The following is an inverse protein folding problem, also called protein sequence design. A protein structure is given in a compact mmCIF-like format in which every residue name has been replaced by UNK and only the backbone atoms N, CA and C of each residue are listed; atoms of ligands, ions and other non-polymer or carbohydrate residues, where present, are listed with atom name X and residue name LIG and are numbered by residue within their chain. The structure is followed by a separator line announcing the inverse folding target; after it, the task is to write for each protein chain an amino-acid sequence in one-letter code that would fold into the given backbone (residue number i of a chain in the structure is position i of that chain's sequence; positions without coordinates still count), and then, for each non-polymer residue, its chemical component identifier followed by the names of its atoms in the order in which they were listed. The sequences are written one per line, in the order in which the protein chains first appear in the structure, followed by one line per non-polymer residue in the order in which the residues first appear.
data_IF_255790774936
#
_entry.id   IF_255790774936
#
_cell.length_a   1.000
_cell.length_b   1.000
_cell.length_c   1.000
_cell.angle_alpha   90.00
_cell.angle_beta   90.00
_cell.angle_gamma   90.00
#
_symmetry.space_group_name_H-M   'P 1'
#
loop_
_entity.id
_entity.type
_entity.pdbx_description
1 polymer ?
#
# COMPACT_ATOMS: atom_id res chain seq x y z
N UNK A 1 -18.76 -11.77 -20.41
CA UNK A 1 -17.54 -12.68 -19.20
C UNK A 1 -17.17 -11.77 -18.65
N UNK A 2 -17.45 -12.10 -16.84
CA UNK A 2 -16.76 -11.14 -15.98
C UNK A 2 -16.51 -9.71 -15.77
N UNK A 3 -17.02 -8.96 -15.93
CA UNK A 3 -16.36 -7.62 -14.90
C UNK A 3 -16.28 -7.68 -13.66
N UNK A 4 -15.35 -8.43 -13.30
CA UNK A 4 -15.11 -8.13 -11.62
C UNK A 4 -14.88 -7.09 -11.25
N UNK A 5 -15.49 -6.20 -10.63
CA UNK A 5 -15.27 -5.17 -10.03
C UNK A 5 -13.62 -5.28 -9.35
N UNK A 6 -12.64 -4.81 -10.06
CA UNK A 6 -11.19 -4.51 -9.64
C UNK A 6 -11.39 -3.58 -8.49
N UNK A 7 -11.89 -4.07 -7.02
CA UNK A 7 -11.96 -3.15 -5.70
C UNK A 7 -10.11 -2.78 -5.58
N UNK A 8 -9.70 -1.79 -5.39
CA UNK A 8 -8.38 -1.63 -4.90
C UNK A 8 -7.69 -2.26 -3.49
N UNK A 9 -6.97 -2.97 -3.17
CA UNK A 9 -6.26 -3.46 -1.88
C UNK A 9 -5.38 -2.87 -1.60
N UNK A 10 -4.34 -3.03 -0.65
CA UNK A 10 -3.33 -3.23 0.08
C UNK A 10 -2.18 -4.10 -1.13
N UNK A 11 -1.20 -3.45 -1.17
CA UNK A 11 0.14 -3.86 -2.53
C UNK A 11 0.69 -4.12 -1.71
N UNK A 12 1.11 -3.27 -0.05
CA UNK A 12 2.58 -3.86 0.33
C UNK A 12 2.07 -4.81 1.40
N UNK A 13 3.30 -5.94 1.83
CA UNK A 13 3.25 -6.40 3.13
C UNK A 13 3.62 -5.60 4.19
N UNK A 14 2.97 -5.42 5.28
CA UNK A 14 3.45 -4.63 6.78
C UNK A 14 3.25 -5.34 7.75
N UNK A 15 3.91 -5.31 8.42
CA UNK A 15 3.68 -5.36 10.10
C UNK A 15 2.75 -4.57 11.32
N UNK A 16 1.47 -5.40 11.46
CA UNK A 16 0.74 -4.96 12.12
C UNK A 16 -0.54 -4.11 11.39
N UNK A 17 -1.13 -5.18 10.15
CA UNK A 17 -1.93 -4.71 8.97
C UNK A 17 -3.04 -4.75 9.98
N UNK A 18 -3.93 -3.63 10.14
CA UNK A 18 -5.14 -4.14 10.85
C UNK A 18 -6.39 -5.10 9.68
N UNK A 19 -6.14 -5.84 9.33
CA UNK A 19 -7.00 -6.45 8.72
C UNK A 19 -8.14 -7.53 9.38
N UNK A 20 -7.55 -8.23 10.45
CA UNK A 20 -8.19 -8.94 11.61
C UNK A 20 -9.04 -7.99 12.11
N UNK A 21 -8.60 -6.40 12.34
CA UNK A 21 -9.68 -5.66 13.37
C UNK A 21 -10.72 -5.03 12.06
N UNK A 22 -10.88 -5.02 11.19
CA UNK A 22 -11.36 -4.28 10.06
C UNK A 22 -12.94 -4.31 10.58
N UNK A 23 -13.24 -5.41 10.52
CA UNK A 23 -15.23 -6.11 11.21
C UNK A 23 -15.24 -4.86 12.24
N UNK A 24 -14.11 -5.28 13.55
CA UNK A 24 -13.89 -4.38 15.03
C UNK A 24 -14.61 -3.39 15.09
N UNK A 25 -13.50 -2.17 13.97
CA UNK A 25 -13.55 -1.29 13.92
C UNK A 25 -14.75 -0.09 13.08
N UNK A 26 -15.15 -1.19 12.08
CA UNK A 26 -16.07 -1.09 11.35
C UNK A 26 -17.71 -1.01 12.35
N UNK A 27 -17.36 -1.67 12.76
CA UNK A 27 -18.80 -1.65 13.76
C UNK A 27 -18.63 -0.68 14.86
N UNK A 28 -17.37 0.14 15.04
CA UNK A 28 -17.59 1.62 15.82
C UNK A 28 -17.74 2.56 15.42
N UNK A 29 -18.43 2.72 13.69
CA UNK A 29 -18.83 3.97 13.20
C UNK A 29 -20.14 4.24 13.28
N UNK A 30 -20.17 5.76 13.61
CA UNK A 30 -21.45 5.95 13.75
C UNK A 30 -22.33 5.25 12.76
N UNK A 31 -23.79 5.16 13.68
CA UNK A 31 -24.65 4.49 13.09
C UNK A 31 -25.23 5.13 11.38
N UNK A 32 -25.13 6.44 11.51
CA UNK A 32 -25.73 7.44 10.49
C UNK A 32 -24.71 7.10 9.60
N UNK A 33 -23.30 6.71 9.69
CA UNK A 33 -22.01 7.32 8.84
C UNK A 33 -22.17 7.30 7.33
N UNK A 34 -22.76 6.17 7.11
CA UNK A 34 -23.04 6.49 5.41
C UNK A 34 -24.07 7.52 4.89
N UNK A 35 -24.98 8.17 5.39
CA UNK A 35 -25.68 9.42 5.28
C UNK A 35 -24.77 10.58 5.53
N UNK A 36 -23.59 10.52 6.05
CA UNK A 36 -23.04 11.99 6.02
C UNK A 36 -22.35 12.51 4.60
N UNK A 37 -22.63 13.52 4.21
CA UNK A 37 -22.34 14.12 2.87
C UNK A 37 -20.73 14.30 2.62
N UNK A 38 -20.15 14.44 1.80
CA UNK A 38 -18.36 14.77 1.37
C UNK A 38 -17.95 14.23 2.79
N UNK A 39 -17.55 12.93 2.97
CA UNK A 39 -16.82 12.57 4.21
C UNK A 39 -14.98 12.68 3.68
N UNK A 40 -14.55 13.20 4.95
CA UNK A 40 -13.26 13.08 4.78
C UNK A 40 -12.19 12.33 5.53
N UNK A 41 -12.13 11.12 5.01
CA UNK A 41 -11.31 10.32 5.77
C UNK A 41 -9.80 10.66 6.25
N UNK A 42 -9.50 10.32 7.80
CA UNK A 42 -8.14 10.14 8.37
C UNK A 42 -7.51 9.18 8.74
N UNK A 43 -6.34 8.96 8.32
CA UNK A 43 -5.50 7.65 8.71
C UNK A 43 -4.25 8.20 8.90
N UNK A 44 -3.72 8.16 10.14
CA UNK A 44 -2.39 9.30 10.80
C UNK A 44 -1.30 8.22 10.69
N UNK A 45 -1.76 7.29 10.47
CA UNK A 45 -0.56 6.18 10.74
C UNK A 45 -1.25 4.77 9.82
N UNK A 46 -0.94 5.06 8.88
CA UNK A 46 -1.59 4.21 7.81
C UNK A 46 -0.77 2.89 7.42
N UNK A 47 0.35 2.64 7.39
CA UNK A 47 0.97 1.46 7.53
C UNK A 47 0.79 0.91 5.99
N UNK A 48 0.31 -0.55 5.79
CA UNK A 48 -0.43 -0.84 4.95
C UNK A 48 -1.58 -0.84 4.00
N UNK A 49 -2.30 0.41 4.94
CA UNK A 49 -3.53 1.01 4.16
C UNK A 49 -4.66 -0.11 4.20
N UNK A 50 -4.85 -1.21 4.82
CA UNK A 50 -5.92 -2.35 5.58
C UNK A 50 -6.75 -1.38 5.55
N UNK A 51 -6.72 -0.73 6.71
CA UNK A 51 -8.65 0.27 6.88
C UNK A 51 -8.53 1.11 5.73
N UNK A 52 -7.61 2.16 5.08
CA UNK A 52 -7.98 3.01 4.01
C UNK A 52 -9.06 1.85 3.18
N UNK A 53 -8.09 1.45 2.64
CA UNK A 53 -8.72 0.28 1.36
C UNK A 53 -10.02 -0.36 1.74
N UNK A 54 -10.33 -0.34 2.90
CA UNK A 54 -11.74 -1.52 3.05
C UNK A 54 -12.67 0.11 3.75
N UNK A 55 -12.14 0.97 4.04
CA UNK A 55 -13.16 2.51 4.21
C UNK A 55 -13.69 2.89 2.80
N UNK A 56 -12.76 3.09 1.97
CA UNK A 56 -12.95 3.70 0.66
C UNK A 56 -13.70 2.73 -0.38
N UNK A 57 -14.01 1.16 -0.09
CA UNK A 57 -14.62 0.66 -0.62
C UNK A 57 -15.89 -0.02 -0.64
N UNK A 58 -16.18 0.18 0.93
CA UNK A 58 -17.55 -0.19 2.02
C UNK A 58 -18.02 1.49 2.14
N UNK A 59 -17.54 2.79 1.76
CA UNK A 59 -18.24 3.91 2.41
C UNK A 59 -17.76 4.58 1.46
N UNK A 60 -18.86 4.54 0.25
CA UNK A 60 -18.67 5.86 -1.06
C UNK A 60 -18.95 7.24 -0.92
N UNK A 61 -19.59 7.37 0.20
CA UNK A 61 -19.88 8.81 0.87
C UNK A 61 -18.33 9.58 1.39
N UNK A 62 -17.35 8.63 1.52
CA UNK A 62 -15.54 9.42 1.11
C UNK A 62 -15.12 10.02 0.09
N UNK A 63 -15.10 10.95 0.43
CA UNK A 63 -15.03 11.60 -1.28
C UNK A 63 -13.47 12.22 -1.13
N UNK A 64 -12.60 12.14 0.09
CA UNK A 64 -11.55 12.96 0.07
C UNK A 64 -11.07 11.42 1.57
N UNK A 65 -9.31 11.32 1.16
CA UNK A 65 -8.63 10.69 2.45
C UNK A 65 -7.56 11.21 2.56
N UNK A 66 -7.51 11.30 4.18
CA UNK A 66 -5.58 11.84 4.08
C UNK A 66 -5.44 11.07 5.62
N UNK A 67 -3.96 10.58 4.77
CA UNK A 67 -3.39 9.78 5.19
C UNK A 67 -1.92 9.88 5.37
N UNK A 68 -1.11 9.64 6.67
CA UNK A 68 0.22 9.79 7.00
C UNK A 68 0.96 8.72 7.25
N UNK A 69 2.29 8.92 7.55
CA UNK A 69 2.80 7.85 8.71
C UNK A 69 4.29 8.37 8.71
N UNK A 70 4.63 8.04 9.61
CA UNK A 70 6.51 8.66 9.89
C UNK A 70 7.37 8.08 9.10
N UNK A 71 7.10 6.93 8.72
CA UNK A 71 8.13 6.45 7.16
C UNK A 71 8.29 6.61 6.37
N UNK A 72 8.94 8.18 5.76
CA UNK A 72 8.73 8.82 4.70
C UNK A 72 8.73 8.04 3.40
N UNK A 73 9.64 6.81 3.45
CA UNK A 73 9.81 5.70 2.17
C UNK A 73 8.72 5.30 2.06
N UNK A 74 7.41 5.06 3.06
CA UNK A 74 5.94 4.23 3.13
C UNK A 74 5.68 5.70 2.21
N UNK A 75 5.47 6.75 2.66
CA UNK A 75 4.93 7.72 1.98
C UNK A 75 4.84 8.31 0.63
N UNK A 76 6.40 7.91 0.53
CA UNK A 76 6.84 8.13 -0.72
C UNK A 76 6.14 6.93 -1.85
N UNK A 77 6.36 5.38 -1.22
CA UNK A 77 5.40 4.41 -2.09
C UNK A 77 4.10 4.77 -2.82
N UNK A 78 3.45 5.44 -1.82
CA UNK A 78 2.10 5.71 -1.88
C UNK A 78 1.98 7.06 -2.63
N UNK A 79 2.40 7.80 -2.87
CA UNK A 79 2.75 8.81 -3.78
C UNK A 79 3.01 8.32 -5.11
N UNK A 80 4.10 7.62 -4.87
CA UNK A 80 4.42 6.90 -6.58
C UNK A 80 3.58 6.10 -7.23
N UNK A 81 2.81 5.57 -6.46
CA UNK A 81 1.90 4.39 -6.82
C UNK A 81 0.92 5.12 -7.10
N UNK A 82 0.66 6.59 -6.81
CA UNK A 82 -0.87 7.79 -7.12
C UNK A 82 -0.28 8.36 -8.17
N UNK A 83 1.16 8.85 -8.29
CA UNK A 83 0.95 9.84 -9.24
C UNK A 83 1.86 9.54 -10.57
N UNK A 84 2.79 8.35 -10.54
CA UNK A 84 3.83 8.00 -11.14
C UNK A 84 3.83 6.16 -11.60
N UNK A 85 2.41 5.91 -11.53
CA UNK A 85 2.16 4.23 -11.81
C UNK A 85 2.57 3.73 -13.32
N UNK A 86 2.67 4.75 -14.30
CA UNK A 86 3.13 4.60 -15.78
C UNK A 86 4.40 4.35 -15.79
N UNK A 87 4.98 4.70 -15.05
CA UNK A 87 6.88 4.34 -14.51
C UNK A 87 7.01 3.46 -14.06
N UNK A 88 6.36 3.54 -12.83
CA UNK A 88 6.50 2.56 -12.07
C UNK A 88 6.33 1.09 -12.02
N UNK A 89 5.49 0.72 -13.33
CA UNK A 89 4.90 -0.76 -13.74
C UNK A 89 6.20 -1.20 -14.87
N UNK A 90 7.10 -0.07 -15.06
CA UNK A 90 7.93 -1.07 -16.35
C UNK A 90 9.36 -1.38 -15.60
N UNK A 91 9.65 -0.45 -14.42
CA UNK A 91 10.62 -0.64 -13.33
C UNK A 91 10.31 -1.88 -12.79
N UNK A 92 9.71 -1.56 -12.33
CA UNK A 92 8.59 -3.07 -11.38
C UNK A 92 9.56 -4.45 -12.75
N UNK A 93 9.08 -4.44 -13.72
CA UNK A 93 9.15 -5.54 -14.66
C UNK A 93 10.43 -5.93 -14.57
N UNK A 94 11.49 -4.50 -14.85
CA UNK A 94 12.68 -4.80 -15.24
C UNK A 94 13.15 -5.67 -14.18
N UNK A 95 13.31 -5.40 -12.60
CA UNK A 95 13.82 -5.94 -11.72
C UNK A 95 13.36 -7.29 -11.37
N UNK A 96 11.68 -7.60 -12.06
CA UNK A 96 11.27 -9.05 -11.91
C UNK A 96 11.73 -10.31 -12.83
N UNK A 97 12.03 -9.32 -13.98
CA UNK A 97 12.41 -10.40 -15.24
C UNK A 97 14.19 -10.28 -14.87
N UNK A 98 15.16 -9.55 -14.52
CA UNK A 98 16.36 -9.55 -13.35
C UNK A 98 15.94 -10.99 -12.49
N UNK A 99 14.97 -10.76 -12.11
CA UNK A 99 15.14 -11.61 -10.62
C UNK A 99 14.81 -13.22 -11.14
N UNK A 100 13.74 -13.27 -12.35
CA UNK A 100 13.12 -14.53 -12.69
C UNK A 100 14.62 -15.17 -13.99
N UNK A 101 15.27 -14.16 -14.40
CA UNK A 101 16.29 -15.01 -15.54
C UNK A 101 17.84 -15.77 -14.43
N UNK A 102 17.28 -15.18 -12.69
CA UNK A 102 18.82 -16.17 -12.39
C UNK A 102 18.12 -18.02 -12.21
N UNK A 103 19.59 -18.64 -12.58
CA UNK A 103 19.01 -20.01 -12.58
C UNK A 103 18.82 -20.56 -11.42
N UNK A 104 18.81 -19.79 -10.35
CA UNK A 104 18.79 -20.99 -8.68
C UNK A 104 18.48 -19.93 -7.77
N UNK A 105 17.88 -20.70 -6.66
CA UNK A 105 17.82 -19.59 -5.34
C UNK A 105 18.46 -19.21 -4.70
N UNK A 106 20.15 -19.63 -4.91
CA UNK A 106 21.06 -19.20 -4.27
C UNK A 106 21.48 -17.67 -4.93
N UNK A 107 21.62 -17.30 -6.58
CA UNK A 107 21.79 -15.59 -6.88
C UNK A 107 20.18 -15.28 -6.68
N UNK A 108 19.04 -15.20 -6.35
CA UNK A 108 17.99 -14.86 -6.31
C UNK A 108 18.08 -14.19 -5.06
N UNK A 109 18.38 -14.88 -4.06
CA UNK A 109 18.83 -14.69 -2.46
C UNK A 109 19.72 -13.54 -2.39
N UNK A 110 20.85 -13.32 -3.06
CA UNK A 110 21.83 -12.41 -3.09
C UNK A 110 21.38 -11.08 -3.96
N UNK A 111 20.50 -11.23 -4.95
CA UNK A 111 19.96 -10.47 -5.68
C UNK A 111 19.38 -9.54 -4.61
N UNK A 112 18.48 -10.36 -4.19
CA UNK A 112 17.30 -9.56 -3.06
C UNK A 112 18.45 -9.03 -1.72
N UNK A 113 19.10 -9.75 -1.37
CA UNK A 113 20.02 -9.45 0.08
C UNK A 113 20.58 -8.26 -0.72
N UNK A 114 21.30 -7.94 -1.82
CA UNK A 114 21.96 -7.00 -2.23
C UNK A 114 21.12 -5.56 -2.56
N UNK A 115 19.69 -5.81 -2.87
CA UNK A 115 18.84 -4.95 -2.90
C UNK A 115 18.29 -4.07 -1.35
N UNK A 116 18.40 -4.97 -0.47
CA UNK A 116 18.04 -4.88 0.80
C UNK A 116 18.98 -4.10 1.60
N UNK A 117 20.74 -4.43 1.00
CA UNK A 117 21.55 -3.27 1.62
C UNK A 117 21.09 -2.33 1.05
N UNK A 118 21.45 -2.07 0.13
CA UNK A 118 21.38 -0.96 -0.47
C UNK A 118 20.72 -0.01 0.04
N UNK A 119 19.34 -0.11 0.30
CA UNK A 119 18.07 0.21 1.09
C UNK A 119 18.16 1.09 1.90
N UNK A 120 18.80 -0.19 3.06
CA UNK A 120 19.19 0.36 4.47
C UNK A 120 20.29 0.90 4.62
N UNK A 121 21.01 1.06 3.51
CA UNK A 121 22.11 1.97 3.51
C UNK A 121 22.00 3.63 3.08
N UNK A 122 21.54 4.05 2.44
CA UNK A 122 20.17 4.77 1.80
C UNK A 122 20.43 5.80 2.59
N UNK A 123 19.88 5.58 4.07
CA UNK A 123 20.01 6.56 5.53
C UNK A 123 21.25 7.20 5.91
N UNK A 124 22.14 6.43 5.44
CA UNK A 124 23.59 6.58 6.10
C UNK A 124 24.82 7.15 5.49
N UNK A 125 24.35 7.99 4.76
CA UNK A 125 25.06 8.85 3.16
C UNK A 125 24.28 10.57 3.17
N UNK A 126 23.50 10.49 4.29
CA UNK A 126 22.75 11.65 4.47
C UNK A 126 23.55 12.73 6.08
#
# INVERSE_FOLDING_TARGET
MISKSLKAKPFIKWVGGKTELIDQIDKQLPIDFDNWENVTYIEPFIGGGAMLFYMLRQHPNIKRAVINDINSDLITCYKTVRDNVEQLIPALREIQGQYYSLRNMAAKREMFMAVRQRYNEKNLTR
#
